data_IF_571402517323
#
_entry.id   IF_571402517323
#
_cell.length_a   1.000
_cell.length_b   1.000
_cell.length_c   1.000
_cell.angle_alpha   90.00
_cell.angle_beta   90.00
_cell.angle_gamma   90.00
#
_symmetry.space_group_name_H-M   'P 1'
#
loop_
_entity.id
_entity.type
_entity.pdbx_description
1 polymer ?
#
# COMPACT_ATOMS: atom_id res chain seq x y z
N UNK A 1 8.67 -69.99 -18.75
CA UNK A 1 9.24 -70.26 -18.24
C UNK A 1 10.52 -69.19 -17.30
N UNK A 2 9.83 -69.17 -16.17
CA UNK A 2 10.83 -68.41 -15.16
C UNK A 2 10.22 -68.58 -13.40
N UNK A 3 10.26 -69.96 -13.24
CA UNK A 3 10.20 -70.25 -12.23
C UNK A 3 10.90 -69.37 -10.68
N UNK A 4 10.09 -69.04 -9.78
CA UNK A 4 10.76 -69.27 -8.49
C UNK A 4 9.84 -69.95 -7.65
N UNK A 5 9.95 -70.48 -6.67
CA UNK A 5 9.69 -71.21 -6.01
C UNK A 5 9.36 -71.06 -4.54
N UNK A 6 7.72 -71.42 -3.70
CA UNK A 6 7.53 -71.23 -2.61
C UNK A 6 8.30 -72.47 -1.89
N UNK A 7 8.66 -72.29 -0.81
CA UNK A 7 8.79 -73.40 0.43
C UNK A 7 9.05 -72.23 1.71
N UNK A 8 8.63 -72.98 2.78
CA UNK A 8 8.48 -73.95 3.71
C UNK A 8 7.28 -73.68 4.59
N UNK A 9 6.61 -74.85 4.75
CA UNK A 9 6.17 -75.36 6.27
C UNK A 9 5.13 -74.66 7.26
N UNK A 10 3.64 -75.52 7.16
CA UNK A 10 3.47 -76.14 8.38
C UNK A 10 2.16 -75.72 9.36
N UNK A 11 0.88 -76.39 9.02
CA UNK A 11 0.21 -76.87 10.47
C UNK A 11 -1.49 -77.30 9.64
N UNK A 12 -1.52 -78.10 9.66
CA UNK A 12 -3.35 -78.53 9.50
C UNK A 12 -4.13 -78.62 10.69
N UNK A 13 -4.80 -77.34 10.65
CA UNK A 13 -6.16 -77.63 11.48
C UNK A 13 -7.26 -77.89 11.51
N UNK A 14 -7.93 -78.87 11.13
CA UNK A 14 -9.11 -78.69 10.93
C UNK A 14 -10.29 -79.23 12.23
N UNK A 15 -11.20 -78.90 11.82
CA UNK A 15 -12.57 -79.19 13.13
C UNK A 15 -13.94 -77.62 13.12
N UNK A 16 -14.89 -77.33 12.42
CA UNK A 16 -16.15 -77.55 12.48
C UNK A 16 -16.79 -77.14 13.47
N UNK A 17 -17.56 -76.39 13.09
CA UNK A 17 -19.07 -76.64 13.83
C UNK A 17 -20.03 -75.26 13.46
N UNK A 18 -20.86 -75.53 12.53
CA UNK A 18 -22.45 -75.18 12.25
C UNK A 18 -22.56 -73.72 11.93
N UNK A 19 -23.00 -73.04 11.21
CA UNK A 19 -24.39 -73.35 10.42
C UNK A 19 -25.63 -72.54 11.01
N UNK A 20 -26.47 -71.53 10.15
CA UNK A 20 -27.31 -70.75 10.46
C UNK A 20 -26.37 -68.98 10.89
N UNK A 21 -27.01 -68.17 9.49
CA UNK A 21 -28.27 -68.00 9.30
C UNK A 21 -28.18 -67.34 7.87
N UNK A 22 -28.44 -67.84 6.68
CA UNK A 22 -28.75 -67.69 5.55
C UNK A 22 -30.02 -66.48 5.61
N UNK A 23 -29.50 -65.36 5.03
CA UNK A 23 -30.28 -64.25 4.61
C UNK A 23 -29.59 -63.19 4.31
N UNK A 24 -29.60 -62.77 3.25
CA UNK A 24 -28.96 -61.49 2.60
C UNK A 24 -27.50 -61.85 1.79
N UNK A 25 -28.07 -62.82 0.85
CA UNK A 25 -27.31 -62.71 -0.41
C UNK A 25 -28.69 -62.64 -1.91
N UNK A 26 -29.29 -61.90 -1.20
CA UNK A 26 -30.21 -61.63 -2.19
C UNK A 26 -31.22 -60.25 -2.08
N UNK A 27 -29.95 -59.15 -1.96
CA UNK A 27 -30.03 -58.21 -1.64
C UNK A 27 -28.47 -57.04 -2.33
N UNK A 28 -27.84 -57.88 -3.28
CA UNK A 28 -27.16 -57.22 -4.11
C UNK A 28 -26.95 -57.08 -5.73
N UNK A 29 -28.89 -57.11 -5.80
CA UNK A 29 -28.92 -56.98 -7.32
C UNK A 29 -30.18 -56.40 -8.17
N UNK A 30 -30.72 -55.65 -6.65
CA UNK A 30 -32.27 -54.83 -7.30
C UNK A 30 -32.07 -53.51 -6.64
N UNK A 31 -31.24 -52.76 -6.31
CA UNK A 31 -31.08 -51.38 -5.59
C UNK A 31 -30.27 -50.71 -6.28
N UNK A 32 -30.62 -49.25 -7.17
CA UNK A 32 -29.29 -48.64 -7.43
C UNK A 32 -29.30 -48.49 -9.16
N UNK A 33 -30.04 -48.97 -10.11
CA UNK A 33 -30.64 -48.23 -11.18
C UNK A 33 -30.40 -46.29 -10.73
N UNK A 34 -29.82 -45.64 -10.47
CA UNK A 34 -29.54 -44.44 -9.93
C UNK A 34 -28.74 -43.80 -11.15
N UNK A 35 -28.99 -43.54 -12.14
CA UNK A 35 -27.86 -42.25 -12.51
C UNK A 35 -26.49 -42.07 -12.79
N UNK A 36 -25.67 -42.83 -13.39
CA UNK A 36 -24.91 -41.78 -13.33
C UNK A 36 -25.00 -40.73 -14.26
N UNK A 37 -25.41 -39.47 -13.78
CA UNK A 37 -25.32 -38.12 -14.25
C UNK A 37 -23.49 -37.82 -14.31
N UNK A 38 -23.20 -38.35 -15.31
CA UNK A 38 -21.69 -37.02 -15.70
C UNK A 38 -22.93 -36.15 -15.29
N UNK A 39 -22.21 -35.03 -14.20
CA UNK A 39 -22.40 -33.82 -13.85
C UNK A 39 -22.06 -32.88 -15.53
N UNK A 40 -23.43 -32.84 -15.67
CA UNK A 40 -23.33 -31.93 -17.03
C UNK A 40 -22.28 -31.00 -16.68
N UNK A 41 -20.88 -30.42 -17.48
CA UNK A 41 -19.86 -29.24 -17.37
C UNK A 41 -21.04 -28.32 -16.85
N UNK A 42 -20.96 -27.42 -15.89
CA UNK A 42 -21.45 -26.31 -15.81
C UNK A 42 -20.79 -25.69 -16.32
N UNK A 43 -21.42 -25.06 -17.74
CA UNK A 43 -20.52 -24.06 -18.42
C UNK A 43 -20.49 -22.79 -17.34
N UNK A 44 -18.91 -22.43 -17.37
CA UNK A 44 -18.76 -21.24 -16.54
C UNK A 44 -19.11 -20.36 -17.08
N UNK A 45 -20.68 -20.18 -16.87
CA UNK A 45 -21.54 -19.07 -17.55
C UNK A 45 -21.47 -18.04 -16.90
N UNK A 46 -21.17 -16.53 -17.94
CA UNK A 46 -21.11 -15.17 -17.39
C UNK A 46 -20.30 -15.48 -15.92
N UNK A 47 -18.74 -15.83 -16.35
CA UNK A 47 -17.69 -15.51 -15.66
C UNK A 47 -17.55 -14.26 -15.78
N UNK A 48 -17.08 -13.76 -14.41
CA UNK A 48 -16.02 -12.45 -13.96
C UNK A 48 -14.69 -12.18 -13.36
N UNK A 49 -13.70 -11.96 -13.79
CA UNK A 49 -12.45 -12.23 -13.18
C UNK A 49 -12.14 -10.74 -12.64
N UNK A 50 -12.50 -10.40 -11.62
CA UNK A 50 -11.61 -9.07 -11.23
C UNK A 50 -10.28 -9.18 -10.57
N UNK A 51 -9.48 -8.22 -11.66
CA UNK A 51 -7.78 -7.74 -11.74
C UNK A 51 -7.56 -6.70 -10.43
N UNK A 52 -7.45 -7.25 -9.23
CA UNK A 52 -7.26 -6.11 -8.58
C UNK A 52 -5.69 -5.59 -8.91
N UNK A 53 -5.42 -4.35 -8.49
CA UNK A 53 -3.69 -4.10 -9.17
C UNK A 53 -3.15 -3.06 -8.45
N UNK A 54 -2.62 -2.92 -8.01
CA UNK A 54 -1.57 -1.28 -7.63
C UNK A 54 -1.94 -0.50 -8.54
N UNK A 55 -2.64 0.84 -7.45
CA UNK A 55 -2.76 2.57 -8.25
C UNK A 55 -2.24 2.73 -9.76
N UNK A 56 -0.49 3.07 -9.10
CA UNK A 56 0.18 3.41 -9.89
C UNK A 56 1.20 2.87 -10.74
N UNK A 57 1.53 1.84 -10.87
CA UNK A 57 2.43 0.54 -11.25
C UNK A 57 1.40 -0.42 -12.26
N UNK A 58 0.08 -0.48 -11.65
CA UNK A 58 -0.64 -1.44 -12.49
C UNK A 58 -0.42 -3.07 -11.91
N UNK A 59 0.61 -3.22 -11.08
CA UNK A 59 1.18 -4.46 -10.65
C UNK A 59 0.25 -5.25 -9.82
N UNK A 60 0.23 -6.65 -10.22
CA UNK A 60 -1.12 -7.60 -9.20
C UNK A 60 -0.73 -7.62 -7.75
N UNK A 61 -2.25 -7.51 -7.06
CA UNK A 61 -1.83 -7.69 -6.25
C UNK A 61 -2.88 -8.85 -5.83
N UNK A 62 -2.12 -9.58 -5.16
CA UNK A 62 -2.53 -11.08 -4.14
C UNK A 62 -3.01 -10.72 -3.03
N UNK A 63 -4.17 -11.77 -2.42
CA UNK A 63 -3.75 -11.88 -0.63
C UNK A 63 -5.32 -10.83 -0.33
N UNK A 64 -5.19 -10.29 -1.24
CA UNK A 64 -6.43 -9.41 -1.48
C UNK A 64 -8.41 -9.96 -0.98
N UNK A 65 -8.95 -9.55 -0.01
CA UNK A 65 -10.00 -10.07 -0.26
C UNK A 65 -11.07 -9.72 -1.04
N UNK A 66 -11.59 -10.24 -1.73
CA UNK A 66 -12.42 -9.89 -2.79
C UNK A 66 -14.35 -10.12 -2.70
N UNK A 67 -15.05 -9.19 -2.26
CA UNK A 67 -16.40 -9.27 -1.92
C UNK A 67 -17.44 -8.83 -3.69
N UNK A 68 -18.32 -9.66 -3.69
CA UNK A 68 -19.36 -9.37 -4.71
C UNK A 68 -20.40 -9.00 -4.49
N UNK A 69 -21.02 -7.72 -4.53
CA UNK A 69 -22.26 -7.55 -3.72
C UNK A 69 -23.78 -7.49 -4.87
N UNK A 70 -24.79 -7.67 -5.04
CA UNK A 70 -25.55 -6.79 -5.88
C UNK A 70 -26.41 -5.81 -5.96
N UNK A 71 -26.95 -5.34 -5.93
CA UNK A 71 -27.56 -3.92 -6.25
C UNK A 71 -28.46 -3.63 -4.53
N UNK A 72 -28.61 -4.51 -4.05
CA UNK A 72 -29.77 -4.66 -2.59
C UNK A 72 -28.17 -4.48 -1.64
N UNK A 73 -26.84 -4.28 -1.82
CA UNK A 73 -25.92 -5.06 -1.01
C UNK A 73 -26.02 -5.66 -0.79
N UNK A 74 -26.25 -7.23 -0.87
CA UNK A 74 -26.16 -8.06 -0.54
C UNK A 74 -25.21 -9.10 -0.53
N UNK A 75 -24.26 -9.88 -0.33
CA UNK A 75 -23.22 -10.56 -0.67
C UNK A 75 -23.68 -11.75 -1.39
N UNK A 76 -23.31 -11.76 -2.50
CA UNK A 76 -23.09 -12.82 -3.27
C UNK A 76 -22.31 -14.00 -3.86
N UNK A 77 -21.28 -13.65 -3.57
CA UNK A 77 -19.89 -14.49 -3.53
C UNK A 77 -18.78 -13.65 -3.29
N UNK A 78 -17.86 -14.60 -2.67
CA UNK A 78 -16.09 -13.78 -1.76
C UNK A 78 -15.45 -14.73 -2.32
N UNK A 79 -13.86 -14.18 -2.67
CA UNK A 79 -12.82 -15.02 -2.54
C UNK A 79 -11.50 -14.15 -2.29
N UNK A 80 -10.37 -14.64 -2.03
CA UNK A 80 -9.21 -13.91 -2.27
C UNK A 80 -8.65 -13.83 -3.69
N UNK A 81 -7.84 -13.05 -3.61
CA UNK A 81 -6.83 -12.72 -5.14
C UNK A 81 -5.99 -13.50 -5.41
N UNK A 82 -5.28 -14.46 -6.63
CA UNK A 82 -4.38 -15.13 -6.48
C UNK A 82 -3.18 -13.96 -7.05
N UNK A 83 -1.82 -14.95 -7.18
CA UNK A 83 -0.61 -14.49 -7.25
C UNK A 83 -1.00 -13.73 -8.66
N UNK A 84 -1.71 -13.93 -9.59
CA UNK A 84 -1.47 -13.10 -10.55
C UNK A 84 -2.50 -11.74 -10.67
N UNK A 85 -3.27 -11.75 -9.12
CA UNK A 85 -4.57 -10.41 -8.47
C UNK A 85 -5.52 -10.77 -9.26
N UNK A 86 -6.44 -12.03 -9.60
CA UNK A 86 -7.25 -12.42 -10.23
C UNK A 86 -8.17 -12.87 -9.25
N UNK A 87 -9.18 -12.42 -8.98
CA UNK A 87 -10.52 -12.90 -8.15
C UNK A 87 -11.72 -13.21 -9.55
N UNK A 88 -11.89 -14.43 -9.12
CA UNK A 88 -12.87 -15.01 -10.23
C UNK A 88 -14.32 -15.34 -9.63
N UNK A 89 -15.65 -15.13 -9.74
CA UNK A 89 -16.79 -14.96 -9.95
C UNK A 89 -17.84 -15.82 -10.89
N UNK A 90 -18.52 -16.55 -10.65
CA UNK A 90 -19.38 -17.56 -11.41
C UNK A 90 -20.72 -16.85 -11.38
N UNK A 91 -21.78 -17.30 -12.64
CA UNK A 91 -22.76 -16.93 -12.77
C UNK A 91 -23.39 -16.07 -13.16
N UNK A 92 -22.93 -14.97 -12.91
CA UNK A 92 -23.56 -13.20 -12.80
C UNK A 92 -24.30 -13.29 -14.02
N UNK A 93 -25.44 -12.67 -13.71
CA UNK A 93 -26.83 -12.38 -14.31
C UNK A 93 -25.92 -10.74 -15.59
N UNK A 94 -26.69 -11.28 -16.36
CA UNK A 94 -26.15 -9.95 -17.51
C UNK A 94 -26.98 -8.86 -17.66
N UNK A 95 -26.50 -7.83 -17.50
CA UNK A 95 -26.97 -6.52 -17.43
C UNK A 95 -27.22 -6.06 -15.97
N UNK A 96 -26.92 -6.49 -14.83
CA UNK A 96 -27.52 -6.27 -13.76
C UNK A 96 -26.18 -5.21 -13.63
N UNK A 97 -26.28 -4.51 -12.07
CA UNK A 97 -25.51 -3.66 -11.63
C UNK A 97 -25.28 -4.62 -10.30
N UNK A 98 -23.62 -4.69 -10.47
CA UNK A 98 -23.08 -5.31 -8.81
C UNK A 98 -21.99 -4.40 -8.19
N UNK A 99 -21.50 -4.70 -7.05
CA UNK A 99 -20.13 -4.02 -6.21
C UNK A 99 -19.59 -4.93 -6.21
N UNK A 100 -18.17 -4.49 -6.11
CA UNK A 100 -17.20 -5.16 -5.66
C UNK A 100 -16.41 -4.23 -4.61
N UNK A 101 -15.92 -4.73 -3.37
CA UNK A 101 -15.21 -4.53 -2.16
C UNK A 101 -13.90 -4.86 -2.07
N UNK A 102 -12.74 -4.30 -2.31
CA UNK A 102 -11.25 -5.05 -2.30
C UNK A 102 -10.83 -4.12 -0.87
N UNK A 103 -10.30 -4.93 0.18
CA UNK A 103 -9.24 -4.99 1.39
C UNK A 103 -8.71 -6.04 1.72
N UNK A 104 -8.40 -5.93 2.94
CA UNK A 104 -7.59 -7.03 4.33
C UNK A 104 -9.06 -7.38 4.65
N UNK A 105 -9.31 -9.12 4.94
CA UNK A 105 -10.10 -9.76 5.01
C UNK A 105 -10.90 -9.15 6.63
N UNK A 106 -10.13 -9.05 7.50
CA UNK A 106 -10.14 -8.18 9.08
C UNK A 106 -10.87 -6.99 8.86
N UNK A 107 -10.61 -6.26 8.18
CA UNK A 107 -11.17 -4.72 7.89
C UNK A 107 -12.47 -4.63 7.23
N UNK A 108 -13.11 -5.93 6.69
CA UNK A 108 -14.43 -6.19 6.33
C UNK A 108 -15.60 -6.19 7.32
N UNK A 109 -14.96 -6.27 8.67
CA UNK A 109 -16.07 -6.47 9.83
C UNK A 109 -16.13 -5.30 10.09
N UNK A 110 -15.75 -3.90 10.28
CA UNK A 110 -15.75 -3.10 9.96
C UNK A 110 -16.26 -1.56 8.98
N UNK A 111 -16.35 -2.23 8.10
CA UNK A 111 -16.68 -1.79 6.76
C UNK A 111 -16.06 -0.90 6.14
N UNK A 112 -13.94 -1.03 6.73
CA UNK A 112 -13.17 -0.56 5.83
C UNK A 112 -12.48 -1.46 4.97
N UNK A 113 -13.22 -1.29 3.88
CA UNK A 113 -12.39 -1.79 2.74
C UNK A 113 -11.33 -0.63 1.93
N UNK A 114 -10.57 -1.07 1.09
CA UNK A 114 -9.21 -0.43 0.03
C UNK A 114 -9.68 0.26 -0.66
N UNK A 115 -10.75 -0.51 -1.17
CA UNK A 115 -11.57 0.59 -2.69
C UNK A 115 -12.78 -0.53 -2.85
N UNK A 116 -14.23 0.28 -3.19
CA UNK A 116 -15.14 -0.47 -3.63
C UNK A 116 -15.36 0.30 -5.43
N UNK A 117 -15.97 -0.42 -5.98
CA UNK A 117 -16.44 -0.03 -7.10
C UNK A 117 -17.59 -1.02 -7.80
N UNK A 118 -18.70 -0.26 -7.94
CA UNK A 118 -20.17 -0.62 -8.78
C UNK A 118 -19.57 -0.42 -10.65
N UNK A 119 -20.28 -1.63 -10.79
CA UNK A 119 -20.28 -1.98 -12.37
C UNK A 119 -21.67 -2.95 -12.87
N UNK A 120 -21.84 -2.67 -14.26
CA UNK A 120 -22.66 -3.24 -15.07
C UNK A 120 -22.31 -4.56 -15.83
N UNK A 121 -22.63 -5.75 -14.86
CA UNK A 121 -21.96 -7.06 -15.99
C UNK A 121 -22.54 -7.51 -16.94
N UNK A 122 -21.00 -7.45 -18.00
CA UNK A 122 -21.71 -8.25 -19.80
C UNK A 122 -20.72 -9.30 -19.80
N UNK A 123 -21.13 -10.17 -20.69
CA UNK A 123 -20.15 -11.45 -20.55
C UNK A 123 -19.17 -10.93 -21.79
N UNK A 124 -19.39 -9.72 -22.79
CA UNK A 124 -18.26 -9.14 -23.15
C UNK A 124 -17.48 -8.44 -23.03
N UNK A 125 -17.65 -8.00 -21.17
CA UNK A 125 -16.52 -7.97 -20.77
C UNK A 125 -16.05 -8.58 -19.55
N UNK A 126 -15.25 -9.54 -19.56
CA UNK A 126 -15.67 -10.60 -18.08
C UNK A 126 -14.68 -10.12 -17.49
N UNK A 127 -13.69 -9.09 -17.98
CA UNK A 127 -12.12 -8.71 -16.60
C UNK A 127 -12.83 -7.12 -16.36
N UNK A 128 -12.97 -7.15 -15.20
CA UNK A 128 -13.08 -5.45 -14.26
C UNK A 128 -11.92 -5.23 -13.55
N UNK A 129 -11.06 -4.38 -13.63
CA UNK A 129 -10.20 -4.00 -13.42
C UNK A 129 -10.19 -2.95 -12.47
N UNK A 130 -9.89 -3.47 -10.73
CA UNK A 130 -9.94 -3.00 -10.11
C UNK A 130 -8.53 -2.08 -9.27
N UNK A 131 -8.02 -1.22 -9.41
CA UNK A 131 -7.01 -0.38 -9.05
C UNK A 131 -7.55 0.24 -7.28
N UNK A 132 -6.33 -0.28 -6.42
CA UNK A 132 -6.45 -0.30 -4.88
C UNK A 132 -4.92 0.39 -4.78
N UNK A 133 -5.25 0.94 -3.28
CA UNK A 133 -4.00 1.78 -2.94
C UNK A 133 -3.54 0.62 -2.25
N UNK A 134 -3.51 -0.63 -2.22
CA UNK A 134 -2.77 -1.62 -1.39
C UNK A 134 -1.60 -2.35 -2.09
N UNK A 135 -0.79 -2.93 -1.24
CA UNK A 135 0.68 -2.68 -1.67
C UNK A 135 1.25 -4.11 -1.41
N UNK A 136 2.18 -4.79 -2.68
CA UNK A 136 2.42 -6.46 -2.40
C UNK A 136 4.00 -5.91 -1.37
N UNK A 137 3.97 -6.43 -0.03
CA UNK A 137 5.21 -6.50 0.43
C UNK A 137 6.01 -6.62 -0.09
N UNK A 138 6.29 -7.54 -1.15
CA UNK A 138 7.32 -7.89 -1.75
C UNK A 138 8.22 -6.78 -2.84
N UNK A 139 7.52 -5.84 -3.37
CA UNK A 139 7.61 -4.75 -4.26
C UNK A 139 7.45 -3.57 -2.86
N UNK A 140 7.96 -2.43 -3.84
CA UNK A 140 7.98 -1.51 -3.17
C UNK A 140 6.88 -0.45 -3.39
N UNK A 141 6.72 0.54 -3.23
CA UNK A 141 4.72 1.20 -3.53
C UNK A 141 5.55 2.12 -4.44
N UNK A 142 4.59 2.17 -5.64
CA UNK A 142 4.82 2.51 -7.13
C UNK A 142 5.19 4.01 -7.11
N UNK A 143 5.53 4.86 -6.02
CA UNK A 143 5.41 6.46 -6.28
C UNK A 143 6.40 6.65 -7.64
N UNK A 144 5.39 8.19 -8.33
CA UNK A 144 6.24 8.48 -9.12
C UNK A 144 7.46 9.08 -8.41
N UNK A 145 8.73 8.98 -9.44
CA UNK A 145 9.97 9.84 -9.13
C UNK A 145 9.81 11.14 -10.00
N UNK A 146 9.78 12.05 -8.42
CA UNK A 146 9.71 13.47 -8.77
C UNK A 146 11.27 13.73 -8.35
N UNK A 147 11.51 14.39 -9.43
CA UNK A 147 13.60 15.15 -8.75
C UNK A 147 12.48 16.31 -8.64
N UNK A 148 13.62 16.86 -7.49
CA UNK A 148 13.60 18.32 -7.09
C UNK A 148 14.45 19.46 -7.89
N UNK A 149 15.49 19.31 -8.30
CA UNK A 149 16.06 19.83 -9.04
C UNK A 149 15.87 19.97 -10.72
N UNK A 150 16.03 20.61 -11.29
CA UNK A 150 17.19 21.90 -11.27
C UNK A 150 16.16 23.28 -10.19
N UNK A 151 14.43 23.16 -10.54
CA UNK A 151 13.89 24.31 -10.15
C UNK A 151 14.19 24.75 -8.72
N UNK A 152 13.98 23.33 -8.04
CA UNK A 152 14.00 23.44 -6.43
C UNK A 152 15.02 23.20 -5.44
N UNK A 153 16.31 23.69 -5.68
CA UNK A 153 17.58 23.57 -5.08
C UNK A 153 17.32 23.30 -3.58
N UNK A 154 16.32 23.91 -2.64
CA UNK A 154 16.38 23.21 -1.53
C UNK A 154 14.97 22.90 -1.21
N UNK A 155 13.91 21.92 -2.26
CA UNK A 155 12.52 21.57 -1.99
C UNK A 155 12.10 20.24 -1.89
N UNK A 156 13.26 19.85 -1.13
CA UNK A 156 13.06 18.52 -0.63
C UNK A 156 11.84 17.69 -0.17
N UNK A 157 11.29 18.42 0.82
CA UNK A 157 9.84 18.81 1.22
C UNK A 157 9.13 18.42 0.44
N UNK A 158 8.53 19.64 -0.50
CA UNK A 158 7.50 19.75 -1.08
C UNK A 158 7.65 18.92 -2.56
N UNK A 159 8.68 18.60 -2.94
CA UNK A 159 8.96 17.27 -4.14
C UNK A 159 8.40 16.03 -3.29
N UNK A 160 8.86 15.81 -2.39
CA UNK A 160 8.41 14.47 -1.30
C UNK A 160 6.75 14.95 -1.58
N UNK A 161 6.20 15.46 -1.13
CA UNK A 161 5.04 15.52 -0.94
C UNK A 161 4.28 15.53 -2.57
N UNK A 162 4.70 16.10 -3.37
CA UNK A 162 4.18 16.21 -4.93
C UNK A 162 4.11 14.84 -5.38
N UNK A 163 5.10 14.02 -4.93
CA UNK A 163 5.02 12.74 -5.64
C UNK A 163 4.21 11.87 -4.70
N UNK A 164 3.84 11.40 -3.30
CA UNK A 164 2.90 10.99 -2.66
C UNK A 164 1.34 11.63 -3.15
N UNK A 165 1.39 12.73 -3.33
CA UNK A 165 -0.18 13.43 -4.24
C UNK A 165 -0.37 12.84 -5.25
N UNK A 166 0.89 12.64 -6.32
CA UNK A 166 0.33 11.83 -7.58
C UNK A 166 0.63 10.36 -7.40
N UNK A 167 1.24 9.58 -6.66
CA UNK A 167 0.55 8.13 -6.14
C UNK A 167 -0.43 7.92 -6.43
N UNK A 168 -1.57 8.99 -5.28
CA UNK A 168 -3.00 9.14 -4.98
C UNK A 168 -3.56 9.57 -6.77
N UNK A 169 -2.95 10.04 -7.80
CA UNK A 169 -3.57 10.34 -8.66
C UNK A 169 -3.72 11.72 -8.75
N UNK A 170 -3.14 12.64 -7.81
CA UNK A 170 -3.38 13.74 -8.21
C UNK A 170 -2.03 14.51 -9.08
N UNK A 171 -2.82 15.32 -10.47
CA UNK A 171 -2.66 15.95 -11.11
C UNK A 171 -1.67 17.23 -10.48
N UNK A 172 -1.01 16.82 -10.15
CA UNK A 172 0.11 18.54 -9.95
C UNK A 172 1.62 18.58 -9.59
N UNK A 173 2.18 19.46 -9.85
CA UNK A 173 4.00 19.79 -9.99
C UNK A 173 4.43 20.48 -8.47
N UNK A 174 5.52 19.74 -8.59
CA UNK A 174 6.22 20.45 -7.37
C UNK A 174 6.40 22.22 -7.35
N UNK A 175 6.10 22.97 -8.45
CA UNK A 175 6.21 24.56 -8.22
C UNK A 175 5.19 24.81 -7.99
N UNK A 176 3.88 24.12 -8.78
CA UNK A 176 2.66 24.85 -8.25
C UNK A 176 2.46 24.47 -6.60
N UNK A 177 2.80 22.93 -6.22
CA UNK A 177 2.93 22.68 -4.48
C UNK A 177 3.91 24.08 -3.56
N UNK A 178 4.45 24.30 -4.65
CA UNK A 178 5.37 25.66 -3.93
C UNK A 178 4.69 26.68 -3.95
N UNK A 179 4.65 27.24 -5.37
CA UNK A 179 3.83 28.54 -5.21
C UNK A 179 2.88 28.53 -4.72
N UNK A 180 1.71 28.00 -4.90
CA UNK A 180 0.37 28.20 -4.34
C UNK A 180 0.20 27.38 -2.70
N UNK A 181 0.31 26.48 -2.39
CA UNK A 181 -0.08 25.59 -1.09
C UNK A 181 1.30 25.42 0.16
N UNK A 182 2.45 25.80 -0.38
CA UNK A 182 3.52 26.02 0.62
C UNK A 182 3.53 27.31 1.65
N UNK A 183 3.25 27.22 2.61
CA UNK A 183 3.44 28.32 3.37
C UNK A 183 5.01 28.10 4.00
N UNK A 184 5.53 30.07 3.39
CA UNK A 184 6.81 30.12 3.51
C UNK A 184 6.96 31.79 3.79
N UNK A 185 7.96 32.05 4.28
CA UNK A 185 8.30 33.60 4.92
C UNK A 185 9.88 34.03 4.41
N UNK A 186 9.97 34.92 3.98
CA UNK A 186 11.36 35.51 3.97
C UNK A 186 11.98 35.88 4.96
N UNK A 187 13.53 35.36 4.90
CA UNK A 187 14.24 36.32 6.08
C UNK A 187 14.62 37.81 6.14
N UNK A 188 14.57 38.18 7.20
CA UNK A 188 14.47 39.60 7.86
C UNK A 188 15.91 39.62 8.41
N UNK A 189 16.74 40.56 7.86
CA UNK A 189 17.65 41.37 8.34
C UNK A 189 17.76 42.52 8.99
N UNK A 190 18.24 42.84 10.53
CA UNK A 190 17.71 43.78 11.16
C UNK A 190 19.55 43.80 11.58
N UNK A 191 20.23 44.40 10.85
CA UNK A 191 21.36 44.69 11.85
C UNK A 191 22.27 43.64 11.29
N UNK A 192 22.75 43.16 12.29
CA UNK A 192 24.27 42.39 12.14
C UNK A 192 23.04 40.78 12.72
N UNK A 193 21.82 40.75 12.74
CA UNK A 193 20.80 39.51 13.11
C UNK A 193 19.71 39.31 11.92
N UNK A 194 19.98 37.95 11.73
CA UNK A 194 18.68 37.59 10.89
C UNK A 194 17.34 37.01 11.85
N UNK A 195 16.20 37.13 11.45
CA UNK A 195 15.43 36.97 11.40
C UNK A 195 14.53 35.96 10.62
N UNK A 196 13.63 34.96 10.96
CA UNK A 196 13.18 34.00 9.78
C UNK A 196 11.71 33.46 10.57
N UNK A 197 11.20 32.79 9.90
CA UNK A 197 9.90 32.10 10.00
C UNK A 197 10.37 30.46 11.25
N UNK A 198 9.42 30.29 11.75
CA UNK A 198 9.62 28.92 12.79
C UNK A 198 8.96 28.02 11.84
N UNK A 199 10.20 26.81 11.52
CA UNK A 199 10.16 25.64 10.50
C UNK A 199 8.76 25.06 10.61
N UNK A 200 8.31 25.23 11.66
CA UNK A 200 7.22 24.07 12.19
C UNK A 200 6.24 24.88 11.70
N UNK A 201 6.04 26.15 11.48
CA UNK A 201 4.84 26.95 10.78
C UNK A 201 5.12 26.99 9.44
N UNK A 202 6.25 27.48 8.92
CA UNK A 202 6.68 28.03 7.77
C UNK A 202 7.80 28.08 7.14
N UNK A 203 8.09 27.16 6.03
CA UNK A 203 9.33 27.35 4.81
C UNK A 203 10.49 28.78 5.36
N UNK A 204 11.48 28.67 5.70
CA UNK A 204 12.58 29.53 5.66
C UNK A 204 12.87 29.77 4.31
N UNK A 205 12.51 31.15 3.59
CA UNK A 205 12.78 31.84 2.39
C UNK A 205 11.85 30.83 1.31
N UNK A 206 12.67 30.95 -0.11
CA UNK A 206 11.89 30.26 -1.07
C UNK A 206 12.67 28.89 -1.50
N UNK A 207 12.01 27.44 -1.94
CA UNK A 207 12.36 26.81 -2.18
C UNK A 207 13.30 26.70 -3.56
N UNK A 208 12.69 27.51 -4.09
CA UNK A 208 13.29 28.25 -5.66
C UNK A 208 14.48 28.67 -5.89
N UNK A 209 15.14 28.94 -4.41
CA UNK A 209 16.38 29.80 -4.23
C UNK A 209 17.45 29.07 -3.36
N UNK A 210 18.58 29.33 -3.62
CA UNK A 210 19.75 28.76 -3.16
C UNK A 210 19.89 29.20 -1.40
N UNK A 211 19.27 30.38 -1.18
CA UNK A 211 18.83 31.00 0.23
C UNK A 211 17.64 29.97 1.09
N UNK A 212 16.73 29.51 -0.04
CA UNK A 212 16.13 28.55 1.01
C UNK A 212 16.54 27.97 2.03
N UNK A 213 16.18 27.44 2.65
CA UNK A 213 16.29 26.36 4.06
C UNK A 213 15.42 25.45 3.84
N UNK A 214 14.40 25.21 4.98
CA UNK A 214 13.83 23.79 5.11
C UNK A 214 12.40 23.90 5.84
N UNK A 215 11.51 23.16 5.90
CA UNK A 215 10.37 22.76 6.48
C UNK A 215 9.86 22.04 7.32
N UNK A 216 8.97 21.93 8.23
CA UNK A 216 9.31 20.32 9.28
C UNK A 216 7.58 19.40 8.61
N UNK A 217 7.36 18.73 9.48
CA UNK A 217 5.97 18.03 9.09
C UNK A 217 4.50 19.10 8.65
N UNK A 218 4.65 19.96 9.76
CA UNK A 218 3.41 20.15 9.80
C UNK A 218 2.90 21.12 8.78
N UNK A 219 3.79 22.27 7.91
CA UNK A 219 3.58 23.25 7.31
C UNK A 219 3.41 22.33 5.92
N UNK A 220 4.09 20.94 5.59
CA UNK A 220 3.79 19.92 4.26
C UNK A 220 2.17 19.35 4.89
N UNK A 221 2.00 19.04 5.82
CA UNK A 221 0.41 18.68 6.39
C UNK A 221 -0.21 19.50 5.49
N UNK A 222 0.08 20.54 6.15
CA UNK A 222 -0.90 22.33 5.63
C UNK A 222 -1.38 22.57 4.07
N UNK A 223 0.41 22.45 3.67
CA UNK A 223 0.05 22.17 2.09
C UNK A 223 -0.68 21.42 1.38
N UNK A 224 -0.54 19.91 1.85
CA UNK A 224 -1.21 18.80 1.66
C UNK A 224 -2.96 19.29 1.68
N UNK A 225 -3.09 19.48 2.68
CA UNK A 225 -4.48 19.15 2.85
C UNK A 225 -5.33 20.59 2.47
N UNK A 226 -4.16 21.72 2.09
CA UNK A 226 -5.08 22.90 1.02
C UNK A 226 -4.96 22.38 -0.15
N UNK A 227 -4.31 21.85 -0.81
CA UNK A 227 -4.01 20.98 -2.50
C UNK A 227 -5.48 20.27 -2.13
N UNK A 228 -5.27 19.27 -1.50
CA UNK A 228 -6.76 18.32 -1.09
C UNK A 228 -7.99 18.75 -1.15
N UNK A 229 -8.14 19.93 -0.38
CA UNK A 229 -9.78 20.45 -0.33
C UNK A 229 -9.98 21.52 -1.56
N UNK A 230 -9.07 21.96 -2.41
CA UNK A 230 -9.11 22.52 -3.51
C UNK A 230 -9.69 21.71 -4.61
N UNK A 231 -8.70 20.64 -4.85
CA UNK A 231 -9.18 20.24 -5.74
C UNK A 231 -10.14 18.61 -5.08
N UNK A 232 -10.86 18.39 -4.09
CA UNK A 232 -11.64 17.49 -3.38
C UNK A 232 -11.20 16.53 -3.81
N UNK A 233 -10.08 16.23 -3.39
CA UNK A 233 -10.20 14.52 -3.47
C UNK A 233 -10.02 14.06 -2.55
N UNK A 234 -10.84 12.66 -2.17
CA UNK A 234 -10.86 11.90 -0.95
C UNK A 234 -9.75 11.52 0.07
N UNK A 235 -9.25 11.93 0.39
CA UNK A 235 -7.11 11.41 0.91
C UNK A 235 -7.15 12.56 1.52
N UNK A 236 -6.14 12.42 2.72
CA UNK A 236 -5.88 13.73 3.78
C UNK A 236 -4.55 13.24 4.19
N UNK A 237 -3.76 14.65 4.39
CA UNK A 237 -2.80 14.28 5.13
C UNK A 237 -2.81 14.22 6.71
N UNK A 238 -1.85 14.00 7.71
CA UNK A 238 -1.64 13.62 8.97
C UNK A 238 -0.09 13.77 9.17
N UNK A 239 0.13 14.24 10.06
CA UNK A 239 1.69 14.74 10.74
C UNK A 239 1.46 13.25 11.54
N UNK A 240 2.78 12.78 11.63
CA UNK A 240 3.10 11.27 12.17
C UNK A 240 4.14 11.35 13.01
N UNK A 241 4.48 11.99 13.30
CA UNK A 241 5.72 12.79 14.08
C UNK A 241 6.11 11.60 15.25
N UNK A 242 6.78 11.17 15.54
CA UNK A 242 7.65 10.44 16.84
C UNK A 242 6.62 9.13 16.62
N UNK A 243 6.42 8.90 15.44
CA UNK A 243 5.92 7.18 15.22
C UNK A 243 7.41 6.28 15.06
N UNK A 244 7.26 5.17 16.02
CA UNK A 244 7.88 3.74 16.04
C UNK A 244 8.70 3.22 14.73
N UNK A 245 9.41 2.36 14.41
CA UNK A 245 9.64 1.83 13.49
C UNK A 245 8.76 1.12 12.37
N UNK A 246 8.15 0.31 13.46
CA UNK A 246 6.93 -0.32 13.59
C UNK A 246 5.67 0.15 13.05
N UNK A 247 4.84 0.91 13.78
CA UNK A 247 3.93 2.35 12.90
C UNK A 247 4.38 2.79 11.65
N UNK A 248 5.30 3.15 11.41
CA UNK A 248 5.79 3.64 10.20
C UNK A 248 5.82 2.16 9.09
N UNK A 249 6.33 1.26 9.56
CA UNK A 249 6.41 -0.20 8.95
C UNK A 249 5.08 -0.48 7.98
N UNK A 250 4.03 -0.61 9.08
CA UNK A 250 2.94 -0.61 9.20
C UNK A 250 2.05 -0.07 8.20
N UNK A 251 2.39 1.37 8.32
CA UNK A 251 1.40 2.38 7.07
C UNK A 251 1.85 1.93 5.78
N UNK A 252 3.65 1.64 5.81
CA UNK A 252 3.99 0.92 4.18
C UNK A 252 3.65 -0.15 3.83
N UNK A 253 2.97 -0.86 4.91
CA UNK A 253 2.64 -2.47 4.24
C UNK A 253 1.17 -1.70 3.85
N UNK A 254 0.53 -0.96 4.54
CA UNK A 254 -1.03 -1.16 4.21
C UNK A 254 -1.44 -0.22 3.25
N UNK A 255 0.09 0.52 2.39
CA UNK A 255 0.14 1.08 1.21
C UNK A 255 0.20 2.67 1.03
N UNK A 256 0.01 2.77 2.61
CA UNK A 256 0.44 4.35 2.52
C UNK A 256 1.90 4.63 2.81
N UNK A 257 2.86 5.66 2.13
CA UNK A 257 3.58 5.91 1.94
C UNK A 257 4.23 7.28 2.63
N UNK A 258 5.15 7.37 3.30
CA UNK A 258 5.49 8.01 4.71
C UNK A 258 6.68 8.75 4.31
N UNK A 259 6.34 10.41 4.13
CA UNK A 259 7.39 11.37 3.72
C UNK A 259 8.12 11.66 5.22
N UNK A 260 9.44 11.32 5.48
CA UNK A 260 10.24 11.12 6.82
C UNK A 260 11.74 12.35 6.63
N UNK A 261 12.33 12.78 7.66
CA UNK A 261 13.06 13.87 8.02
C UNK A 261 14.19 12.96 7.91
N UNK A 262 15.47 13.10 7.38
CA UNK A 262 16.80 12.32 7.48
C UNK A 262 17.49 13.43 7.17
N UNK A 263 18.74 12.85 6.85
CA UNK A 263 19.70 13.34 6.21
C UNK A 263 20.18 13.17 5.00
N UNK A 264 21.16 13.85 4.40
CA UNK A 264 21.50 14.13 2.95
C UNK A 264 22.07 12.54 2.60
N UNK A 265 22.99 12.86 3.70
CA UNK A 265 24.01 11.34 3.54
C UNK A 265 24.03 10.22 4.55
N UNK A 266 22.56 10.48 5.20
CA UNK A 266 22.08 9.99 6.87
C UNK A 266 23.34 9.90 8.09
N UNK A 267 24.03 10.79 7.74
CA UNK A 267 25.04 11.13 8.69
C UNK A 267 24.48 11.93 9.75
N UNK A 268 25.15 11.93 11.47
CA UNK A 268 24.10 12.87 12.05
C UNK A 268 24.21 14.34 11.77
N UNK A 269 23.12 14.84 12.42
CA UNK A 269 22.46 16.36 11.89
C UNK A 269 23.53 17.03 11.80
N UNK A 270 24.11 17.90 10.67
CA UNK A 270 25.44 19.17 11.31
C UNK A 270 24.38 20.29 11.44
N UNK A 271 24.73 21.31 12.91
CA UNK A 271 24.08 22.79 13.18
C UNK A 271 24.93 23.03 12.86
N UNK A 272 24.26 24.37 12.28
CA UNK A 272 25.73 25.61 12.43
C UNK A 272 24.36 26.84 11.52
N UNK A 273 25.20 27.76 12.25
CA UNK A 273 24.23 28.86 11.94
C UNK A 273 22.68 28.57 12.49
N UNK A 274 21.74 29.65 11.90
CA UNK A 274 20.51 29.33 12.17
C UNK A 274 20.15 31.08 12.24
N UNK A 275 18.61 31.36 12.88
CA UNK A 275 17.96 32.67 13.06
C UNK A 275 17.11 32.85 14.24
N UNK A 276 16.85 34.32 14.25
CA UNK A 276 15.60 34.28 15.47
C UNK A 276 14.59 34.43 14.64
N UNK A 277 13.11 33.73 15.49
CA UNK A 277 12.20 33.34 15.28
C UNK A 277 11.15 34.70 15.22
N UNK A 278 10.72 35.24 14.06
CA UNK A 278 10.12 36.39 13.86
C UNK A 278 9.13 36.10 14.72
N UNK A 279 8.71 37.44 15.87
CA UNK A 279 7.87 37.38 16.43
C UNK A 279 7.85 37.10 18.14
N UNK A 280 8.73 35.29 18.57
CA UNK A 280 8.96 35.24 19.77
C UNK A 280 10.28 35.55 19.96
N UNK A 281 11.31 35.85 18.91
CA UNK A 281 12.66 35.95 19.02
C UNK A 281 13.77 34.66 19.84
N UNK A 282 12.97 33.69 19.72
CA UNK A 282 13.74 32.48 20.45
C UNK A 282 14.65 32.09 19.26
N UNK A 283 15.93 31.64 19.77
CA UNK A 283 17.16 31.10 18.28
C UNK A 283 16.68 29.78 17.74
N UNK A 284 16.33 29.41 16.57
CA UNK A 284 16.26 28.39 16.20
C UNK A 284 17.59 28.02 15.56
N UNK A 285 17.94 26.62 15.58
CA UNK A 285 19.50 26.24 15.14
C UNK A 285 19.20 25.40 13.82
N UNK A 286 20.03 25.96 13.19
CA UNK A 286 19.49 25.56 11.43
C UNK A 286 20.49 24.06 11.02
N UNK A 287 20.23 22.99 10.52
CA UNK A 287 20.58 21.73 10.02
C UNK A 287 20.83 22.18 8.68
N UNK A 288 22.05 21.47 8.24
CA UNK A 288 22.94 22.44 7.28
C UNK A 288 22.67 20.50 7.01
N UNK A 289 22.34 19.67 6.81
CA UNK A 289 22.72 18.63 6.15
C UNK A 289 20.96 17.71 5.87
N UNK A 290 20.31 18.66 6.72
CA UNK A 290 18.33 18.21 6.79
C UNK A 290 18.01 17.43 5.00
N UNK A 291 17.41 16.33 4.98
CA UNK A 291 16.76 15.85 3.72
C UNK A 291 15.13 15.16 3.92
N UNK A 292 14.84 15.19 3.27
CA UNK A 292 13.17 14.67 3.11
C UNK A 292 12.99 13.77 1.73
N UNK A 293 13.12 12.52 2.63
CA UNK A 293 12.22 11.15 1.40
C UNK A 293 11.24 10.83 1.58
N UNK A 294 10.68 10.02 0.51
CA UNK A 294 9.86 9.14 0.59
C UNK A 294 9.91 7.44 0.82
N UNK A 295 9.57 7.05 2.14
CA UNK A 295 9.74 5.58 2.57
C UNK A 295 8.62 4.51 1.67
N UNK A 296 8.93 3.79 0.74
CA UNK A 296 8.31 2.97 -0.06
C UNK A 296 8.04 1.89 0.00
N UNK A 297 8.78 1.19 0.34
CA UNK A 297 9.18 -0.68 1.36
C UNK A 297 9.61 -0.26 2.91
N UNK A 298 9.66 -1.17 3.40
CA UNK A 298 10.52 -1.55 4.62
C UNK A 298 10.52 -3.36 4.65
N UNK A 299 11.73 -3.50 4.71
CA UNK A 299 12.34 -4.94 4.82
C UNK A 299 13.10 -5.27 6.01
N UNK A 300 13.76 -6.39 5.76
CA UNK A 300 14.34 -6.87 7.18
C UNK A 300 15.65 -5.75 7.62
N UNK A 301 16.50 -5.52 6.14
CA UNK A 301 17.44 -5.33 6.68
C UNK A 301 18.02 -3.98 6.06
N UNK A 302 16.85 -3.71 4.73
CA UNK A 302 16.50 -2.54 4.34
C UNK A 302 15.31 -1.23 3.75
N UNK A 303 15.85 -0.27 3.49
CA UNK A 303 14.36 0.34 3.48
C UNK A 303 14.89 0.90 1.73
N UNK A 304 13.19 1.15 0.90
CA UNK A 304 13.48 1.33 -0.41
C UNK A 304 12.94 2.89 -0.32
N UNK A 305 13.18 3.92 -0.78
CA UNK A 305 13.19 5.37 -0.40
C UNK A 305 13.08 5.56 -2.23
N UNK A 306 11.83 7.12 -2.28
CA UNK A 306 12.14 8.01 -3.17
C UNK A 306 12.74 9.05 -3.00
N UNK A 307 13.95 9.01 -3.04
CA UNK A 307 14.94 10.40 -2.69
C UNK A 307 14.67 11.28 -3.87
N UNK A 308 14.17 12.82 -3.57
CA UNK A 308 14.17 13.76 -4.48
C UNK A 308 15.39 14.21 -5.36
N UNK A 309 16.41 14.38 -4.81
CA UNK A 309 17.51 14.01 -5.28
C UNK A 309 18.23 13.39 -6.33
N UNK A 310 17.40 12.24 -6.16
CA UNK A 310 18.18 10.59 -7.04
C UNK A 310 17.56 9.98 -6.85
N UNK A 311 16.38 10.15 -7.10
CA UNK A 311 15.04 8.81 -7.53
C UNK A 311 14.70 7.80 -6.71
N UNK A 312 14.57 6.37 -7.41
CA UNK A 312 14.47 5.36 -6.22
C UNK A 312 15.71 4.64 -5.70
N UNK A 313 15.95 4.64 -4.17
CA UNK A 313 17.18 4.11 -3.27
C UNK A 313 16.78 3.17 -2.70
N UNK A 314 17.42 1.90 -2.92
CA UNK A 314 18.01 0.94 -1.56
C UNK A 314 18.58 1.74 0.06
N UNK A 315 18.73 1.49 0.67
CA UNK A 315 19.49 1.73 1.98
C UNK A 315 19.55 1.36 3.21
N UNK A 316 19.91 1.33 4.14
CA UNK A 316 20.48 0.26 5.10
C UNK A 316 19.68 0.74 6.02
N UNK A 317 18.50 -0.45 6.79
CA UNK A 317 17.39 0.52 7.30
C UNK A 317 18.11 0.58 8.76
N UNK A 318 18.44 0.22 9.45
CA UNK A 318 19.31 0.41 10.59
C UNK A 318 19.55 2.07 10.55
N UNK A 319 20.66 2.33 9.44
CA UNK A 319 21.06 3.65 9.18
C UNK A 319 20.23 4.43 9.11
N UNK A 320 18.93 4.30 7.79
CA UNK A 320 18.02 5.66 7.64
C UNK A 320 17.33 5.62 9.33
N UNK A 321 16.73 4.94 9.94
CA UNK A 321 15.84 5.13 11.04
C UNK A 321 16.84 5.72 12.09
N UNK A 322 17.85 5.49 12.42
CA UNK A 322 18.97 6.60 13.05
C UNK A 322 18.85 7.33 12.86
N UNK A 323 19.20 7.78 11.47
CA UNK A 323 19.38 9.47 10.75
C UNK A 323 17.32 9.84 11.31
N UNK A 324 16.55 9.04 10.97
CA UNK A 324 15.31 10.37 11.16
C UNK A 324 15.31 10.21 12.44
N UNK A 325 15.67 9.50 13.53
CA UNK A 325 15.56 9.79 14.68
C UNK A 325 16.58 10.64 15.16
N UNK A 326 17.62 11.23 14.62
CA UNK A 326 18.91 12.18 15.11
C UNK A 326 17.72 13.43 14.72
N UNK A 327 17.34 13.13 13.57
CA UNK A 327 16.55 14.35 12.64
C UNK A 327 15.15 14.99 13.21
N UNK A 328 14.90 14.35 14.34
CA UNK A 328 13.87 14.91 15.40
C UNK A 328 12.28 14.09 15.03
N UNK A 329 12.41 12.94 14.86
CA UNK A 329 11.25 11.92 14.31
C UNK A 329 10.29 12.33 13.38
N UNK A 330 10.35 13.69 12.32
CA UNK A 330 9.77 13.99 11.45
C UNK A 330 8.89 13.02 10.63
N UNK A 331 7.42 12.71 10.33
CA UNK A 331 6.89 11.98 9.92
C UNK A 331 5.56 12.82 9.26
N UNK A 332 5.48 12.51 8.01
CA UNK A 332 4.08 12.77 7.49
C UNK A 332 3.67 11.51 6.58
N UNK A 333 2.15 11.13 6.28
CA UNK A 333 1.24 10.42 5.71
C UNK A 333 0.12 10.99 4.75
N UNK A 334 -0.19 10.70 3.09
CA UNK A 334 -1.13 11.08 3.11
C UNK A 334 -1.64 9.54 2.70
N UNK A 335 -3.37 9.46 2.94
CA UNK A 335 -3.90 8.12 3.13
C UNK A 335 -5.44 7.96 2.38
#
# INVERSE_FOLDING_TARGET
>A
MLNFNCELKGGVYKIKKYVLFCVIVILILLLGACSFEKGLGVEDTNKLTVLTVEYSSGAPLSELYVVLLNDDERIIDETMSDTDGKATFYNLQVNKTYKVQVGKYENFQTKSFITEKEFNFKPSNPNLLVQTYAADHNQGLAIPVHLQEPELPNGCEITALTAVLNYYGAKTDKLEMTQKYLPKKPFEYRGNQNYGPDPNIEYGGNPTELTGTYVFAEPIVKAANSFISEEKLDIQAKNISGSTIEEITEYVRQGIPVITWVTLDLSKPRIKGGWRITGSGEYHQMFQNLHTMVLVAVRNDTVEVMDPLKGIKNLDKSTFFKSYKESGEQAVIVY
#
